data_IF_017624141228
#
_entry.id   IF_017624141228
#
_cell.length_a   1.000
_cell.length_b   1.000
_cell.length_c   1.000
_cell.angle_alpha   90.00
_cell.angle_beta   90.00
_cell.angle_gamma   90.00
#
_symmetry.space_group_name_H-M   'P 1'
#
loop_
_entity.id
_entity.type
_entity.pdbx_description
1 polymer ?
#
# COMPACT_ATOMS: atom_id res chain seq x y z
N UNK A 1 -5.67 -8.41 -38.05
CA UNK A 1 -6.52 -7.54 -36.98
C UNK A 1 -6.42 -8.47 -36.03
N UNK A 2 -6.90 -7.79 -34.55
CA UNK A 2 -6.70 -8.98 -33.71
C UNK A 2 -7.86 -9.06 -33.50
N UNK A 3 -8.36 -10.87 -33.17
CA UNK A 3 -9.60 -11.81 -32.68
C UNK A 3 -9.62 -11.42 -31.39
N UNK A 4 -10.69 -11.27 -31.00
CA UNK A 4 -11.41 -11.04 -29.32
C UNK A 4 -12.57 -12.28 -28.99
N UNK A 5 -12.48 -13.04 -28.26
CA UNK A 5 -13.57 -13.97 -27.78
C UNK A 5 -14.40 -13.17 -26.82
N UNK A 6 -15.78 -12.96 -26.78
CA UNK A 6 -16.57 -12.46 -25.42
C UNK A 6 -17.14 -13.47 -25.02
N UNK A 7 -17.04 -14.16 -23.74
CA UNK A 7 -18.16 -14.98 -22.92
C UNK A 7 -18.95 -14.23 -22.61
N UNK A 8 -20.40 -14.07 -22.47
CA UNK A 8 -21.27 -13.32 -21.75
C UNK A 8 -22.45 -14.05 -21.98
N UNK A 9 -23.26 -14.20 -20.90
CA UNK A 9 -24.50 -14.73 -21.11
C UNK A 9 -25.58 -13.67 -21.54
N UNK A 10 -25.85 -12.55 -21.06
CA UNK A 10 -26.20 -11.29 -21.25
C UNK A 10 -26.20 -11.00 -22.48
N UNK A 11 -27.27 -11.39 -23.67
CA UNK A 11 -26.95 -11.49 -25.27
C UNK A 11 -27.46 -10.08 -25.61
N UNK A 12 -27.78 -8.66 -24.83
CA UNK A 12 -27.77 -7.38 -24.90
C UNK A 12 -26.40 -6.79 -25.08
N UNK A 13 -25.80 -7.10 -23.84
CA UNK A 13 -24.49 -6.50 -23.43
C UNK A 13 -23.44 -7.55 -24.04
N UNK A 14 -23.56 -8.65 -24.65
CA UNK A 14 -22.79 -9.57 -25.63
C UNK A 14 -22.95 -8.48 -27.11
N UNK A 15 -23.56 -8.37 -27.48
CA UNK A 15 -24.20 -7.47 -28.85
C UNK A 15 -23.61 -6.08 -28.81
N UNK A 16 -23.89 -5.27 -27.73
CA UNK A 16 -23.35 -3.90 -27.62
C UNK A 16 -21.72 -3.98 -28.03
N UNK A 17 -20.71 -4.51 -26.91
CA UNK A 17 -19.96 -5.35 -26.68
C UNK A 17 -18.87 -5.53 -28.01
N UNK A 18 -19.91 -6.36 -28.29
CA UNK A 18 -19.42 -6.99 -30.30
C UNK A 18 -19.23 -6.22 -30.69
N UNK A 19 -20.28 -5.27 -30.86
CA UNK A 19 -20.73 -4.09 -32.40
C UNK A 19 -19.75 -3.10 -31.68
N UNK A 20 -19.17 -2.76 -30.62
CA UNK A 20 -18.65 -1.37 -30.25
C UNK A 20 -16.67 -1.86 -30.48
N UNK A 21 -16.57 -3.02 -30.08
CA UNK A 21 -15.23 -3.06 -30.44
C UNK A 21 -14.90 -3.59 -32.13
N UNK A 22 -15.99 -4.31 -32.74
CA UNK A 22 -15.92 -4.06 -34.23
C UNK A 22 -15.94 -2.92 -34.36
N UNK A 23 -16.53 -1.91 -34.45
CA UNK A 23 -15.99 -0.51 -34.60
C UNK A 23 -14.86 0.26 -34.09
N UNK A 24 -14.05 -0.45 -33.77
CA UNK A 24 -12.99 0.22 -33.28
C UNK A 24 -11.66 -0.85 -33.57
N UNK A 25 -12.09 -1.40 -34.75
CA UNK A 25 -11.19 -2.30 -35.57
C UNK A 25 -10.75 -3.79 -35.25
N UNK A 26 -11.71 -4.39 -34.36
CA UNK A 26 -11.50 -5.75 -33.65
C UNK A 26 -12.76 -6.76 -34.54
N UNK A 27 -11.46 -8.06 -35.10
CA UNK A 27 -12.36 -8.95 -35.01
C UNK A 27 -13.47 -9.83 -33.77
N UNK A 28 -14.67 -9.78 -33.69
CA UNK A 28 -15.17 -10.19 -32.60
C UNK A 28 -15.98 -11.65 -32.35
N UNK A 29 -16.24 -12.40 -31.50
CA UNK A 29 -16.96 -13.66 -31.33
C UNK A 29 -17.69 -13.43 -30.25
N UNK A 30 -18.84 -13.59 -30.21
CA UNK A 30 -19.26 -13.83 -28.52
C UNK A 30 -19.90 -15.46 -28.77
N UNK A 31 -19.92 -15.65 -26.83
CA UNK A 31 -20.24 -17.30 -26.82
C UNK A 31 -20.90 -17.07 -25.34
N UNK A 32 -22.16 -17.56 -25.47
CA UNK A 32 -23.14 -17.43 -23.92
C UNK A 32 -23.02 -18.27 -22.65
N UNK A 33 -21.37 -19.43 -23.00
CA UNK A 33 -21.43 -20.15 -21.93
C UNK A 33 -19.47 -20.70 -21.86
N UNK A 34 -19.35 -21.26 -21.05
CA UNK A 34 -17.92 -21.28 -20.99
C UNK A 34 -17.73 -22.83 -22.13
N UNK A 35 -18.84 -23.76 -21.81
CA UNK A 35 -18.56 -24.97 -23.28
C UNK A 35 -18.82 -24.47 -24.43
N UNK A 36 -19.21 -23.62 -24.58
CA UNK A 36 -19.30 -23.00 -26.24
C UNK A 36 -17.85 -21.72 -26.65
N UNK A 37 -17.81 -21.43 -25.70
CA UNK A 37 -16.16 -20.97 -25.87
C UNK A 37 -14.91 -21.90 -25.87
N UNK A 38 -15.09 -23.15 -24.60
CA UNK A 38 -14.03 -24.03 -25.13
C UNK A 38 -13.99 -24.43 -26.06
N UNK A 39 -15.09 -24.76 -27.20
CA UNK A 39 -15.23 -25.40 -28.44
C UNK A 39 -14.43 -24.82 -29.40
N UNK A 40 -15.16 -23.34 -28.98
CA UNK A 40 -14.62 -22.42 -30.10
C UNK A 40 -12.85 -21.84 -30.15
N UNK A 41 -12.48 -21.88 -28.89
CA UNK A 41 -10.95 -22.06 -28.53
C UNK A 41 -10.39 -23.29 -29.56
N UNK A 42 -11.31 -24.16 -29.32
CA UNK A 42 -10.51 -25.21 -30.60
C UNK A 42 -10.21 -25.22 -31.87
N UNK A 43 -11.36 -24.14 -32.54
CA UNK A 43 -11.74 -24.26 -33.75
C UNK A 43 -11.30 -22.87 -34.33
N UNK A 44 -11.12 -21.91 -33.78
CA UNK A 44 -10.47 -20.61 -33.94
C UNK A 44 -9.64 -19.88 -32.99
N UNK A 45 -8.47 -19.74 -34.11
CA UNK A 45 -7.46 -18.85 -32.53
C UNK A 45 -7.91 -16.99 -32.62
N UNK A 46 -7.56 -16.96 -31.12
CA UNK A 46 -7.76 -15.55 -30.64
C UNK A 46 -6.76 -15.13 -30.17
N UNK A 47 -6.61 -13.78 -29.93
CA UNK A 47 -5.36 -12.84 -29.34
C UNK A 47 -6.30 -12.55 -28.16
N UNK A 48 -7.18 -12.27 -27.99
CA UNK A 48 -7.44 -12.41 -26.52
C UNK A 48 -9.13 -12.80 -26.16
N UNK A 49 -9.32 -13.59 -24.82
CA UNK A 49 -10.77 -13.48 -24.04
C UNK A 49 -11.15 -12.69 -23.23
N UNK A 50 -12.50 -12.12 -23.25
CA UNK A 50 -13.18 -11.26 -22.51
C UNK A 50 -13.94 -12.07 -21.77
N UNK A 51 -13.65 -12.30 -20.65
CA UNK A 51 -15.44 -13.44 -19.89
C UNK A 51 -15.98 -12.57 -19.11
N UNK A 52 -17.35 -12.72 -18.45
CA UNK A 52 -18.09 -13.09 -17.16
C UNK A 52 -17.37 -13.70 -16.54
N UNK A 53 -17.78 -13.17 -15.63
CA UNK A 53 -17.07 -13.95 -14.14
C UNK A 53 -18.45 -14.73 -13.64
N UNK A 54 -19.83 -14.86 -13.93
CA UNK A 54 -20.62 -15.71 -13.81
C UNK A 54 -21.55 -15.86 -15.05
N UNK A 55 -21.22 -17.69 -15.43
CA UNK A 55 -22.05 -17.92 -16.34
C UNK A 55 -22.94 -19.23 -16.23
N UNK A 56 -23.80 -18.81 -17.23
CA UNK A 56 -25.17 -20.55 -16.95
C UNK A 56 -24.53 -21.86 -16.17
N UNK A 57 -23.32 -22.03 -17.19
CA UNK A 57 -22.85 -23.59 -16.94
C UNK A 57 -21.90 -24.14 -16.25
N UNK A 58 -21.13 -22.73 -16.06
CA UNK A 58 -19.86 -22.87 -15.15
C UNK A 58 -19.28 -21.50 -14.60
N UNK A 59 -18.35 -21.27 -13.54
CA UNK A 59 -17.96 -20.25 -13.21
C UNK A 59 -16.87 -19.57 -14.51
N UNK A 60 -16.91 -18.36 -14.46
CA UNK A 60 -15.78 -17.71 -15.48
C UNK A 60 -14.09 -18.36 -15.43
N UNK A 61 -14.11 -18.64 -14.17
CA UNK A 61 -12.81 -18.60 -13.41
C UNK A 61 -12.49 -20.45 -13.62
N UNK A 62 -13.49 -21.43 -14.06
CA UNK A 62 -12.98 -23.08 -14.55
C UNK A 62 -12.68 -22.47 -15.73
N UNK A 63 -13.34 -21.38 -16.88
CA UNK A 63 -12.90 -21.00 -18.12
C UNK A 63 -11.48 -20.65 -17.73
N UNK A 64 -11.08 -19.53 -17.00
CA UNK A 64 -9.99 -19.02 -16.91
C UNK A 64 -8.89 -20.27 -16.52
N UNK A 65 -8.48 -20.97 -15.69
CA UNK A 65 -8.06 -22.38 -15.12
C UNK A 65 -7.94 -23.30 -16.55
N UNK A 66 -8.80 -23.42 -17.75
CA UNK A 66 -8.83 -24.29 -18.49
C UNK A 66 -8.18 -23.74 -19.29
N UNK A 67 -7.89 -22.55 -19.88
CA UNK A 67 -7.46 -21.63 -20.70
C UNK A 67 -6.23 -21.58 -20.42
N UNK A 68 -5.48 -21.75 -19.23
CA UNK A 68 -4.27 -21.23 -18.34
C UNK A 68 -3.39 -23.02 -19.12
N UNK A 69 -4.36 -23.90 -18.69
CA UNK A 69 -3.51 -25.49 -19.17
C UNK A 69 -3.38 -25.54 -20.57
N UNK A 70 -4.22 -25.20 -21.43
CA UNK A 70 -4.32 -25.48 -22.82
C UNK A 70 -4.01 -24.47 -23.84
N UNK A 71 -3.72 -23.07 -23.61
CA UNK A 71 -3.33 -22.35 -24.22
C UNK A 71 -2.59 -21.10 -22.99
N UNK A 72 -1.57 -21.50 -22.81
CA UNK A 72 -0.96 -20.51 -21.48
C UNK A 72 -0.37 -19.04 -21.85
N UNK A 73 -0.39 -18.34 -23.50
CA UNK A 73 -0.28 -17.51 -23.52
C UNK A 73 -1.68 -16.63 -24.23
N UNK A 74 -2.07 -17.00 -23.98
CA UNK A 74 -3.69 -16.70 -24.36
C UNK A 74 -3.95 -15.62 -23.50
N UNK A 75 -3.86 -14.29 -23.20
CA UNK A 75 -4.37 -13.39 -22.32
C UNK A 75 -5.86 -13.43 -21.95
N UNK A 76 -6.87 -13.50 -20.71
CA UNK A 76 -8.07 -12.93 -20.55
C UNK A 76 -8.38 -12.14 -19.72
N UNK A 77 -9.16 -11.04 -19.94
CA UNK A 77 -9.72 -9.72 -19.20
C UNK A 77 -11.04 -10.40 -18.41
N UNK A 78 -11.02 -10.56 -17.08
CA UNK A 78 -12.43 -11.08 -16.71
C UNK A 78 -13.38 -9.36 -16.16
N UNK A 79 -14.67 -9.94 -16.52
CA UNK A 79 -15.55 -8.98 -16.15
C UNK A 79 -16.25 -9.34 -14.93
N UNK A 80 -16.73 -8.67 -14.12
CA UNK A 80 -17.19 -8.33 -12.81
C UNK A 80 -18.12 -7.71 -12.31
N UNK A 81 -19.06 -7.75 -11.62
CA UNK A 81 -19.83 -6.61 -10.72
C UNK A 81 -19.57 -6.74 -9.98
N UNK A 82 -19.69 -5.42 -9.12
CA UNK A 82 -19.13 -4.39 -8.40
C UNK A 82 -19.66 -5.12 -6.82
N UNK A 83 -20.30 -6.15 -6.50
CA UNK A 83 -20.50 -7.52 -5.52
C UNK A 83 -18.90 -8.38 -5.42
N UNK A 84 -18.41 -7.93 -6.31
CA UNK A 84 -17.34 -9.39 -7.17
C UNK A 84 -16.06 -9.00 -7.28
N UNK A 85 -15.82 -8.07 -6.37
CA UNK A 85 -14.47 -7.72 -6.49
C UNK A 85 -13.61 -8.74 -5.83
N UNK A 86 -13.46 -9.57 -4.92
CA UNK A 86 -12.58 -10.46 -4.33
C UNK A 86 -12.91 -12.07 -5.15
N UNK A 87 -13.41 -12.10 -6.07
CA UNK A 87 -13.57 -12.75 -7.27
C UNK A 87 -12.75 -12.87 -8.45
N UNK A 88 -12.38 -11.18 -8.97
CA UNK A 88 -11.93 -10.77 -9.46
C UNK A 88 -10.45 -10.77 -8.99
N UNK A 89 -9.80 -10.27 -7.56
CA UNK A 89 -8.51 -11.01 -6.94
C UNK A 89 -7.84 -12.22 -7.54
N UNK A 90 -9.13 -13.13 -7.41
CA UNK A 90 -9.06 -14.49 -7.70
C UNK A 90 -8.41 -14.74 -8.48
N UNK A 91 -9.14 -14.39 -9.77
CA UNK A 91 -8.81 -14.06 -11.18
C UNK A 91 -7.23 -13.68 -11.82
N UNK A 92 -7.12 -12.78 -11.02
CA UNK A 92 -5.74 -12.50 -10.96
C UNK A 92 -4.73 -13.38 -10.92
N UNK A 93 -4.68 -14.08 -9.44
CA UNK A 93 -4.10 -15.34 -8.80
C UNK A 93 -4.16 -16.39 -9.92
N UNK A 94 -5.17 -16.41 -10.57
CA UNK A 94 -5.03 -17.46 -11.91
C UNK A 94 -4.12 -17.20 -12.86
N UNK A 95 -3.88 -16.27 -12.83
CA UNK A 95 -3.02 -15.50 -14.38
C UNK A 95 -4.18 -15.17 -14.85
N UNK A 96 -5.49 -14.47 -15.25
CA UNK A 96 -6.00 -13.37 -15.65
C UNK A 96 -5.04 -12.44 -15.88
N UNK A 97 -5.09 -12.12 -17.17
CA UNK A 97 -4.17 -11.13 -17.38
C UNK A 97 -4.80 -9.44 -17.34
N UNK A 98 -5.78 -9.09 -16.64
CA UNK A 98 -6.30 -8.13 -16.26
C UNK A 98 -8.30 -8.38 -15.86
N UNK A 99 -8.54 -7.35 -15.21
CA UNK A 99 -10.22 -7.84 -14.75
C UNK A 99 -10.55 -6.01 -15.20
N UNK A 100 -12.05 -6.12 -15.58
CA UNK A 100 -12.66 -4.80 -15.46
C UNK A 100 -14.07 -4.68 -14.70
N UNK A 101 -14.71 -3.89 -14.23
CA UNK A 101 -15.72 -4.00 -13.41
C UNK A 101 -16.87 -3.31 -14.32
N UNK A 102 -18.07 -4.06 -13.99
CA UNK A 102 -19.22 -3.98 -14.62
C UNK A 102 -20.22 -2.35 -13.32
N UNK A 103 -20.59 -1.31 -14.10
CA UNK A 103 -20.56 -1.25 -15.63
C UNK A 103 -19.66 -1.03 -16.31
N UNK A 104 -19.00 -1.13 -17.62
CA UNK A 104 -17.45 -0.79 -18.72
C UNK A 104 -17.59 0.30 -19.21
N UNK A 105 -16.52 0.87 -18.62
CA UNK A 105 -16.51 1.89 -18.84
C UNK A 105 -15.37 1.48 -20.29
N UNK A 106 -15.70 2.20 -21.35
CA UNK A 106 -15.16 1.55 -23.08
C UNK A 106 -13.88 2.30 -22.89
N UNK A 107 -13.60 3.24 -22.72
CA UNK A 107 -11.95 4.15 -22.77
C UNK A 107 -11.03 3.24 -21.88
N UNK A 108 -11.77 3.00 -20.40
CA UNK A 108 -10.50 1.59 -19.79
C UNK A 108 -10.45 0.51 -20.44
N UNK A 109 -11.33 -0.47 -21.12
CA UNK A 109 -11.45 -1.43 -21.61
C UNK A 109 -10.44 -1.44 -22.96
N UNK A 110 -10.85 -0.32 -23.91
CA UNK A 110 -9.95 -0.16 -24.54
C UNK A 110 -8.44 0.35 -24.60
N UNK A 111 -7.64 0.60 -23.38
CA UNK A 111 -6.91 0.89 -22.41
C UNK A 111 -6.42 -0.81 -22.49
N UNK A 112 -7.16 -1.72 -21.66
CA UNK A 112 -6.07 -2.39 -20.87
C UNK A 112 -6.00 -3.63 -22.46
N UNK A 113 -7.02 -3.74 -23.38
CA UNK A 113 -6.83 -4.66 -24.77
C UNK A 113 -5.44 -3.36 -25.25
N UNK A 114 -5.44 -2.94 -25.35
CA UNK A 114 -4.21 -1.60 -26.34
C UNK A 114 -2.91 -2.30 -25.62
N UNK A 115 -2.24 -2.49 -24.41
CA UNK A 115 -1.51 -2.76 -23.48
C UNK A 115 -1.23 -3.75 -23.74
N UNK A 116 -2.19 -5.14 -23.69
CA UNK A 116 -1.66 -6.75 -23.17
C UNK A 116 -1.29 -6.57 -24.86
N UNK A 117 -1.87 -6.31 -25.90
CA UNK A 117 -0.92 -6.53 -27.12
C UNK A 117 0.32 -5.74 -27.68
N UNK A 118 0.34 -4.85 -27.19
CA UNK A 118 1.65 -3.83 -27.46
C UNK A 118 2.85 -5.12 -26.45
N UNK A 119 2.25 -5.66 -25.53
CA UNK A 119 3.33 -6.74 -25.30
C UNK A 119 4.17 -8.00 -25.48
N UNK A 120 2.93 -8.33 -26.73
CA UNK A 120 3.41 -9.06 -27.37
C UNK A 120 4.20 -9.14 -28.95
N UNK A 121 5.05 -7.56 -29.59
CA UNK A 121 5.58 -7.24 -30.00
C UNK A 121 6.98 -6.67 -29.61
N UNK A 122 7.23 -6.86 -28.57
CA UNK A 122 8.45 -6.66 -28.16
C UNK A 122 8.51 -7.92 -26.80
N UNK A 123 9.10 -8.98 -27.13
CA UNK A 123 9.93 -10.23 -26.17
C UNK A 123 11.36 -10.36 -26.90
N UNK A 124 12.51 -9.32 -26.05
CA UNK A 124 13.45 -9.74 -25.76
C UNK A 124 13.68 -10.75 -24.87
N UNK A 125 14.95 -11.35 -25.30
CA UNK A 125 15.17 -12.53 -24.87
C UNK A 125 14.93 -12.72 -23.12
N UNK A 126 14.11 -13.67 -22.60
CA UNK A 126 14.04 -14.29 -20.81
C UNK A 126 15.56 -13.88 -20.31
N UNK A 127 16.14 -13.01 -19.10
CA UNK A 127 16.88 -12.96 -17.93
C UNK A 127 16.19 -13.70 -17.09
N UNK A 128 16.74 -15.14 -16.48
CA UNK A 128 15.81 -14.97 -15.59
C UNK A 128 15.62 -14.11 -14.44
N UNK A 129 14.63 -13.72 -13.93
CA UNK A 129 13.79 -12.73 -12.89
C UNK A 129 13.87 -13.80 -11.26
N UNK A 130 15.14 -13.97 -10.56
CA UNK A 130 14.56 -14.70 -9.46
C UNK A 130 13.52 -13.79 -8.74
N UNK A 131 12.91 -14.52 -9.07
CA UNK A 131 11.38 -14.25 -8.37
C UNK A 131 11.23 -14.54 -6.78
N UNK A 132 11.85 -13.55 -5.85
CA UNK A 132 11.43 -13.35 -4.69
C UNK A 132 10.32 -12.23 -4.57
N UNK A 133 9.27 -12.64 -3.84
CA UNK A 133 7.73 -11.90 -3.99
C UNK A 133 8.33 -10.40 -4.17
N UNK A 134 7.64 -9.30 -5.01
CA UNK A 134 7.81 -7.84 -4.84
C UNK A 134 7.19 -7.91 -3.32
N UNK A 135 8.65 -7.82 -2.56
CA UNK A 135 8.12 -7.13 -1.09
C UNK A 135 7.06 -5.89 -0.97
N UNK A 136 6.92 -5.07 -2.12
CA UNK A 136 6.31 -3.87 -1.86
C UNK A 136 5.24 -3.58 -3.42
N UNK A 137 4.24 -2.71 -2.89
CA UNK A 137 3.09 -2.76 -4.28
C UNK A 137 2.98 -1.10 -4.26
N UNK A 138 2.82 -0.76 -5.41
CA UNK A 138 2.66 0.67 -5.54
C UNK A 138 1.08 0.79 -5.52
N UNK A 139 0.98 2.27 -4.61
CA UNK A 139 -0.68 2.26 -4.51
C UNK A 139 -1.09 3.33 -6.04
N UNK A 140 -2.01 3.49 -6.16
CA UNK A 140 -3.47 3.61 -7.46
C UNK A 140 -4.29 4.63 -6.96
N UNK A 141 -4.12 5.26 -6.35
CA UNK A 141 -4.65 6.57 -5.36
C UNK A 141 -3.82 8.00 -6.36
N UNK A 142 -5.11 8.64 -6.22
CA UNK A 142 -4.23 10.25 -6.75
C UNK A 142 -3.18 10.44 -5.76
N UNK A 143 -3.52 10.56 -4.63
CA UNK A 143 -1.87 10.53 -3.85
C UNK A 143 -0.81 10.20 -3.87
N UNK A 144 -1.13 8.99 -4.62
CA UNK A 144 -0.02 7.58 -4.70
C UNK A 144 0.77 8.00 -5.76
N UNK A 145 -0.24 8.49 -6.96
CA UNK A 145 0.58 8.78 -8.47
C UNK A 145 0.90 9.90 -8.56
N UNK A 146 0.88 10.80 -7.50
CA UNK A 146 1.30 12.24 -7.58
C UNK A 146 2.69 11.61 -6.78
N UNK A 147 2.64 11.14 -5.96
CA UNK A 147 3.80 10.83 -5.20
C UNK A 147 4.68 10.04 -6.28
N UNK A 148 4.61 8.94 -6.69
CA UNK A 148 5.63 8.48 -7.65
C UNK A 148 5.91 9.14 -8.93
N UNK A 149 5.14 10.35 -9.43
CA UNK A 149 5.48 11.12 -10.22
C UNK A 149 6.89 11.76 -9.78
N UNK A 150 6.65 12.42 -9.05
CA UNK A 150 7.92 13.15 -8.17
C UNK A 150 9.12 11.86 -8.22
N UNK A 151 8.80 11.05 -7.80
CA UNK A 151 10.14 9.72 -7.77
C UNK A 151 10.57 10.13 -8.92
N UNK A 152 9.48 9.83 -10.05
CA UNK A 152 10.28 9.26 -11.46
C UNK A 152 10.68 10.68 -12.15
N UNK A 153 10.41 12.02 -11.41
CA UNK A 153 11.16 13.02 -12.02
C UNK A 153 12.18 13.36 -11.17
N UNK A 154 12.67 13.15 -9.85
CA UNK A 154 13.58 13.29 -8.90
C UNK A 154 15.09 11.98 -9.01
N UNK A 155 14.82 10.64 -9.52
CA UNK A 155 15.29 9.91 -9.28
C UNK A 155 16.34 9.88 -10.52
N UNK A 156 16.68 10.52 -11.67
CA UNK A 156 17.53 10.79 -12.56
C UNK A 156 18.54 11.90 -12.32
N UNK A 157 18.17 12.61 -11.50
CA UNK A 157 18.89 13.79 -10.98
C UNK A 157 19.78 12.99 -9.66
N UNK A 158 20.97 14.05 -9.51
CA UNK A 158 22.30 13.98 -8.57
C UNK A 158 21.46 14.83 -7.18
N UNK A 159 20.24 15.48 -6.63
CA UNK A 159 19.65 15.99 -6.30
C UNK A 159 19.59 15.10 -4.66
N UNK A 160 20.33 15.63 -3.39
CA UNK A 160 19.37 15.27 -2.33
C UNK A 160 18.37 15.30 -2.00
N UNK A 161 17.50 14.19 -1.84
CA UNK A 161 16.16 13.80 -1.25
C UNK A 161 15.35 13.84 0.04
N UNK A 162 14.79 14.55 0.55
CA UNK A 162 14.32 14.84 2.29
C UNK A 162 12.52 13.72 1.71
N UNK A 163 12.71 12.56 2.16
CA UNK A 163 11.46 11.63 2.42
C UNK A 163 10.31 12.28 3.60
N UNK A 164 9.96 12.46 3.77
CA UNK A 164 8.44 12.81 4.55
C UNK A 164 7.52 12.23 4.93
N UNK A 165 7.45 11.64 5.75
CA UNK A 165 5.98 10.79 6.17
C UNK A 165 5.85 10.52 7.79
N UNK A 166 4.63 9.75 8.26
CA UNK A 166 4.37 9.22 9.25
C UNK A 166 5.13 8.13 9.47
N UNK A 167 5.49 7.51 10.86
CA UNK A 167 5.75 6.45 11.12
C UNK A 167 5.08 5.21 9.95
N UNK A 168 5.68 4.16 9.57
CA UNK A 168 5.00 3.09 8.59
C UNK A 168 4.60 3.32 7.65
N UNK A 169 4.85 4.82 7.01
CA UNK A 169 4.33 5.14 5.16
C UNK A 169 5.08 4.06 3.97
N UNK A 170 6.21 3.89 4.61
CA UNK A 170 6.85 3.47 3.85
C UNK A 170 8.16 3.88 3.11
N UNK A 171 8.96 5.03 3.67
CA UNK A 171 9.63 6.00 3.55
C UNK A 171 10.94 4.99 2.97
N UNK A 172 11.70 4.30 3.16
CA UNK A 172 12.94 3.23 3.03
C UNK A 172 12.22 2.83 1.42
N UNK A 173 11.30 2.16 0.94
CA UNK A 173 10.17 1.53 -0.19
C UNK A 173 10.35 2.86 -1.01
N UNK A 174 9.99 4.23 -0.83
CA UNK A 174 10.37 4.93 -1.50
C UNK A 174 11.91 5.79 -2.17
N UNK A 175 12.63 5.63 -0.79
CA UNK A 175 13.97 5.75 -1.32
C UNK A 175 14.86 4.48 -2.12
N UNK A 176 14.13 3.49 -1.71
CA UNK A 176 14.92 2.24 -2.78
C UNK A 176 14.11 2.39 -4.01
N UNK A 177 12.91 3.14 -4.39
CA UNK A 177 12.30 3.42 -5.66
C UNK A 177 13.20 4.30 -6.22
N UNK A 178 13.57 5.24 -5.70
CA UNK A 178 14.09 6.27 -6.15
C UNK A 178 15.74 5.96 -6.48
N UNK A 179 16.41 5.41 -5.48
CA UNK A 179 17.87 4.62 -6.39
C UNK A 179 17.50 3.63 -7.51
N UNK A 180 16.72 2.85 -7.12
CA UNK A 180 16.57 1.69 -8.93
C UNK A 180 16.10 2.75 -10.09
N UNK A 181 15.53 3.57 -9.72
CA UNK A 181 15.36 4.55 -11.10
C UNK A 181 16.31 5.49 -11.72
N UNK A 182 17.34 5.39 -10.49
CA UNK A 182 18.46 6.51 -11.17
C UNK A 182 19.36 5.75 -12.01
N UNK A 183 20.32 6.95 -12.14
CA UNK A 183 21.61 6.93 -13.10
C UNK A 183 23.07 5.54 -11.86
N UNK A 184 22.38 5.66 -10.70
CA UNK A 184 23.54 5.06 -10.06
C UNK A 184 22.53 3.33 -9.27
N UNK A 185 21.70 2.96 -10.10
CA UNK A 185 20.79 1.95 -10.02
C UNK A 185 21.41 0.34 -9.92
N UNK A 186 22.83 0.11 -10.20
CA UNK A 186 23.89 -1.10 -10.33
C UNK A 186 24.69 -0.74 -9.18
N UNK A 187 24.85 0.83 -8.71
CA UNK A 187 25.72 0.69 -7.60
C UNK A 187 25.29 0.41 -6.48
N UNK A 188 25.79 0.59 -5.18
CA UNK A 188 25.58 0.45 -3.72
C UNK A 188 24.33 1.15 -3.67
N UNK A 189 23.81 0.28 -2.87
CA UNK A 189 22.74 1.25 -2.04
C UNK A 189 22.81 1.00 -0.33
N UNK A 190 23.02 1.77 0.42
CA UNK A 190 23.56 1.67 1.72
C UNK A 190 21.83 2.63 2.91
N UNK A 191 21.52 1.59 3.34
CA UNK A 191 20.72 2.50 4.07
C UNK A 191 21.44 2.40 6.13
N UNK A 192 21.12 3.48 6.51
CA UNK A 192 21.52 4.01 8.02
C UNK A 192 20.25 4.07 8.68
N UNK A 193 19.87 3.76 9.90
CA UNK A 193 19.00 4.06 10.49
C UNK A 193 19.59 4.95 11.30
N UNK A 194 19.39 6.27 11.46
CA UNK A 194 20.14 7.07 12.78
C UNK A 194 19.32 6.84 14.06
N UNK A 195 17.94 5.97 14.05
CA UNK A 195 17.27 5.75 15.49
C UNK A 195 18.04 4.60 16.05
N UNK A 196 18.48 3.44 15.35
CA UNK A 196 19.02 2.57 15.95
C UNK A 196 20.14 2.61 16.56
N UNK A 197 21.05 3.75 15.95
CA UNK A 197 22.44 3.56 16.21
C UNK A 197 22.88 4.50 17.82
N UNK A 198 23.27 3.39 18.41
CA UNK A 198 24.26 4.59 19.49
C UNK A 198 24.89 5.83 19.50
N UNK A 199 24.28 6.82 20.34
CA UNK A 199 24.73 8.26 19.69
C UNK A 199 26.47 7.88 19.99
N UNK A 200 27.06 7.72 20.80
CA UNK A 200 28.42 7.29 20.64
C UNK A 200 29.31 6.52 19.53
N UNK A 201 28.25 5.42 19.00
CA UNK A 201 29.07 4.94 17.95
C UNK A 201 28.85 5.43 16.38
N UNK A 202 28.02 6.62 16.44
CA UNK A 202 27.18 7.43 15.20
C UNK A 202 28.29 7.56 14.02
N UNK A 203 29.14 8.19 15.09
CA UNK A 203 30.41 9.26 13.64
C UNK A 203 31.15 7.74 13.47
N UNK A 204 31.30 6.74 14.04
CA UNK A 204 31.95 5.34 13.67
C UNK A 204 31.01 4.51 12.64
N UNK A 205 30.15 4.22 12.39
CA UNK A 205 29.10 4.02 11.82
C UNK A 205 29.07 5.05 10.74
N UNK A 206 28.92 6.25 10.19
CA UNK A 206 28.95 7.16 9.00
C UNK A 206 30.25 7.07 8.88
N UNK A 207 31.61 7.28 9.00
CA UNK A 207 32.90 7.95 8.82
C UNK A 207 34.02 6.71 8.87
N UNK A 208 33.65 5.95 9.74
CA UNK A 208 34.32 5.03 9.66
C UNK A 208 35.44 5.47 11.10
N UNK A 209 36.64 4.27 11.40
CA UNK A 209 37.72 4.49 12.01
C UNK A 209 38.74 3.72 12.26
N UNK A 210 39.94 4.21 12.88
CA UNK A 210 41.00 3.31 13.10
C UNK A 210 41.10 2.53 13.94
N UNK A 211 41.94 1.14 13.98
CA UNK A 211 42.17 0.39 15.18
C UNK A 211 42.56 1.43 16.23
N UNK A 212 42.06 1.50 17.25
CA UNK A 212 42.81 1.86 18.46
C UNK A 212 42.41 3.60 18.68
N UNK A 213 41.24 3.81 18.03
CA UNK A 213 41.03 5.49 17.76
C UNK A 213 40.02 6.45 19.26
N UNK A 214 39.65 4.67 19.94
CA UNK A 214 38.94 4.77 21.03
C UNK A 214 38.87 3.54 21.74
N UNK A 215 38.52 3.96 22.64
CA UNK A 215 38.27 2.06 23.87
C UNK A 215 37.46 1.32 23.35
N UNK A 216 37.68 0.24 22.71
CA UNK A 216 37.19 -0.48 21.85
C UNK A 216 37.13 -0.04 20.09
N UNK A 217 38.05 0.21 19.64
CA UNK A 217 38.59 0.14 18.40
C UNK A 217 38.81 -1.15 17.95
N UNK A 218 38.71 -2.39 18.45
CA UNK A 218 39.81 -3.29 18.10
C UNK A 218 40.51 -3.24 16.79
N UNK A 219 39.84 -3.06 15.47
CA UNK A 219 39.63 -3.46 14.25
C UNK A 219 39.32 -1.94 13.37
N UNK A 220 40.10 -1.86 12.61
CA UNK A 220 39.46 -0.68 11.32
C UNK A 220 38.13 -0.60 10.81
N UNK A 221 36.91 -0.13 11.03
CA UNK A 221 35.99 0.04 10.08
C UNK A 221 35.86 1.08 9.00
N UNK A 222 35.46 0.20 8.28
CA UNK A 222 34.86 1.52 6.97
C UNK A 222 33.48 1.46 7.50
N UNK A 223 33.22 2.87 7.31
CA UNK A 223 31.95 3.63 7.45
C UNK A 223 31.36 3.67 6.15
N UNK A 224 29.85 3.98 6.76
CA UNK A 224 29.05 3.79 5.47
C UNK A 224 28.55 5.08 4.17
N UNK A 225 29.45 6.12 4.25
CA UNK A 225 29.85 6.73 3.01
C UNK A 225 30.96 6.39 2.07
N UNK A 226 31.93 5.56 2.64
CA UNK A 226 32.68 4.61 1.83
C UNK A 226 31.79 3.68 0.84
N UNK A 227 31.27 2.94 1.88
CA UNK A 227 30.15 1.88 1.47
C UNK A 227 29.78 2.01 0.64
N UNK A 228 29.20 3.37 0.69
CA UNK A 228 28.16 3.65 -0.51
C UNK A 228 29.24 4.55 -1.70
N UNK A 229 30.32 4.35 -2.05
CA UNK A 229 30.76 4.70 -3.13
C UNK A 229 30.46 4.38 -4.34
N UNK A 230 29.81 5.61 -5.13
CA UNK A 230 29.50 5.59 -6.37
C UNK A 230 27.98 5.11 -6.57
N UNK A 231 27.82 4.90 -5.54
CA UNK A 231 25.45 4.91 -5.54
C UNK A 231 25.22 5.87 -4.44
N UNK A 232 24.39 5.35 -3.45
CA UNK A 232 23.08 6.14 -2.92
C UNK A 232 23.06 5.90 -1.12
N UNK A 233 23.31 6.72 -0.15
CA UNK A 233 23.35 6.56 1.01
C UNK A 233 21.71 7.05 1.34
N UNK A 234 21.16 6.06 2.44
CA UNK A 234 20.36 6.54 2.77
C UNK A 234 19.81 6.33 4.46
N UNK A 235 19.50 7.80 4.96
CA UNK A 235 19.73 7.44 6.15
C UNK A 235 18.13 8.02 6.40
N UNK A 236 17.64 7.18 7.71
CA UNK A 236 16.54 7.32 8.15
C UNK A 236 16.52 7.48 9.50
N UNK A 237 15.53 8.28 9.92
CA UNK A 237 15.16 9.22 11.13
C UNK A 237 16.32 9.82 11.00
N UNK A 238 16.46 10.99 10.17
CA UNK A 238 17.79 11.74 10.22
C UNK A 238 17.68 12.73 11.14
N UNK A 239 16.25 13.27 12.01
CA UNK A 239 16.32 13.81 13.00
C UNK A 239 16.92 13.66 14.35
N UNK A 240 17.09 12.22 14.61
CA UNK A 240 17.75 11.65 15.91
C UNK A 240 19.38 11.83 15.44
N UNK A 241 19.96 12.40 14.61
CA UNK A 241 21.55 12.87 14.69
C UNK A 241 21.80 13.88 16.00
N UNK A 242 23.15 13.22 16.46
CA UNK A 242 23.81 14.29 17.48
C UNK A 242 23.81 15.42 17.06
N UNK A 243 24.36 16.78 17.01
CA UNK A 243 24.87 18.01 16.73
C UNK A 243 26.53 17.55 16.36
N UNK A 244 26.83 16.67 17.13
CA UNK A 244 28.50 16.26 16.11
C UNK A 244 28.41 16.00 15.17
N UNK A 245 27.56 14.76 15.08
CA UNK A 245 27.26 13.91 13.50
C UNK A 245 26.33 14.67 12.59
N UNK A 246 25.75 16.01 13.13
CA UNK A 246 25.68 16.64 12.02
C UNK A 246 26.35 17.45 11.19
N UNK A 247 27.53 18.23 12.16
CA UNK A 247 28.71 19.14 11.56
C UNK A 247 29.55 17.93 10.57
N UNK A 248 29.46 16.97 11.12
CA UNK A 248 30.70 16.17 10.41
C UNK A 248 29.37 16.03 8.76
N UNK A 249 28.54 14.98 8.75
CA UNK A 249 27.61 15.21 7.75
C UNK A 249 27.80 16.27 6.57
N UNK A 250 27.33 17.11 7.22
CA UNK A 250 27.59 18.84 6.79
C UNK A 250 28.58 18.87 5.45
N UNK A 251 29.67 18.54 6.73
CA UNK A 251 31.36 19.01 6.18
C UNK A 251 31.43 18.03 5.01
N UNK A 252 31.15 16.64 5.14
CA UNK A 252 30.84 15.28 4.07
C UNK A 252 30.49 15.22 2.95
N UNK A 253 29.05 16.17 3.17
CA UNK A 253 28.58 16.73 1.57
C UNK A 253 29.11 17.80 1.02
N UNK A 254 29.67 18.93 2.33
CA UNK A 254 29.84 19.79 0.89
C UNK A 254 31.34 19.67 0.46
N UNK A 255 32.43 19.18 1.13
CA UNK A 255 33.64 18.85 0.77
C UNK A 255 33.30 17.36 0.02
N UNK A 256 32.68 17.06 -0.19
CA UNK A 256 32.65 15.52 -0.96
C UNK A 256 34.17 14.32 -0.42
N UNK A 257 34.22 14.46 1.06
CA UNK A 257 35.35 14.00 1.48
C UNK A 257 34.63 13.41 3.01
N UNK A 258 35.40 12.65 3.66
CA UNK A 258 35.18 12.19 4.69
C UNK A 258 36.60 11.27 5.24
N UNK A 259 36.33 11.16 6.47
CA UNK A 259 37.67 11.96 7.57
C UNK A 259 37.04 10.75 9.00
N UNK A 260 37.85 9.12 8.61
CA UNK A 260 37.59 8.04 9.67
C UNK A 260 38.47 8.74 11.04
N UNK A 261 37.65 8.25 11.60
CA UNK A 261 38.14 8.44 13.35
C UNK A 261 39.51 7.73 13.87
N UNK A 262 40.03 8.87 14.28
CA UNK A 262 41.86 8.96 14.71
C UNK A 262 42.50 8.54 13.29
N UNK A 263 42.41 8.96 12.35
CA UNK A 263 42.89 9.00 10.93
C UNK A 263 43.37 10.28 10.74
N UNK A 264 43.96 10.60 9.97
CA UNK A 264 44.73 12.18 9.59
C UNK A 264 44.14 12.07 7.76
N UNK A 265 43.76 10.92 7.18
CA UNK A 265 44.01 10.60 6.10
C UNK A 265 42.15 11.22 5.58
N UNK A 266 42.03 11.76 4.56
CA UNK A 266 40.68 12.28 4.22
C UNK A 266 40.48 11.02 2.80
N UNK A 267 39.03 10.57 2.52
CA UNK A 267 39.10 9.77 1.79
C UNK A 267 38.07 10.49 0.53
N UNK A 268 38.23 10.78 -0.53
CA UNK A 268 36.85 11.12 -1.42
C UNK A 268 36.01 10.37 -1.24
N UNK A 269 34.39 10.83 -1.39
CA UNK A 269 33.59 10.54 -1.67
C UNK A 269 32.81 10.82 -2.50
N UNK A 270 31.98 9.90 -3.86
CA UNK A 270 31.06 10.14 -4.59
C UNK A 270 29.77 9.60 -4.24
N UNK A 271 29.07 10.28 -3.38
CA UNK A 271 27.63 9.45 -2.89
C UNK A 271 26.40 10.21 -3.20
N UNK A 272 25.06 9.97 -3.71
CA UNK A 272 23.92 10.67 -3.96
C UNK A 272 23.08 10.53 -2.42
N UNK A 273 22.82 11.51 -1.14
CA UNK A 273 22.13 11.18 -0.40
C UNK A 273 20.56 11.08 -0.48
N UNK A 274 20.19 10.22 0.09
CA UNK A 274 18.64 10.45 0.13
C UNK A 274 18.45 10.10 2.04
N UNK A 275 17.47 11.05 2.50
CA UNK A 275 17.39 10.94 4.07
C UNK A 275 15.84 10.75 3.83
N UNK A 276 15.57 10.73 5.27
CA UNK A 276 13.77 10.58 5.65
C UNK A 276 13.66 10.76 7.49
N UNK A 277 12.90 11.51 7.55
CA UNK A 277 11.91 11.85 8.78
C UNK A 277 10.75 11.64 9.43
N UNK A 278 10.10 11.41 9.96
CA UNK A 278 8.54 11.66 10.56
C UNK A 278 8.76 13.07 11.35
N UNK A 279 9.62 13.65 12.03
CA UNK A 279 9.54 14.29 12.44
C UNK A 279 9.51 15.90 11.60
N UNK A 280 9.16 16.70 12.33
CA UNK A 280 8.93 18.46 11.48
C UNK A 280 10.48 19.25 11.99
N UNK A 281 11.25 18.96 11.04
CA UNK A 281 12.72 19.52 10.95
C UNK A 281 12.40 20.89 11.42
N UNK A 282 11.61 21.74 10.42
CA UNK A 282 11.91 23.33 11.45
C UNK A 282 11.19 23.85 12.40
N UNK A 283 10.62 22.30 13.39
CA UNK A 283 10.52 22.77 14.71
C UNK A 283 11.64 22.54 15.43
N UNK A 284 12.67 21.65 14.66
CA UNK A 284 13.86 21.17 15.84
C UNK A 284 14.70 22.45 15.76
N UNK A 285 14.97 23.03 14.66
CA UNK A 285 15.77 23.66 13.88
C UNK A 285 15.39 24.86 15.20
N UNK A 286 13.91 25.35 15.20
CA UNK A 286 13.81 26.30 16.27
C UNK A 286 13.96 26.25 17.86
N UNK A 287 14.00 24.55 18.35
CA UNK A 287 14.68 23.98 19.86
C UNK A 287 15.95 24.11 19.48
N UNK A 288 16.90 23.97 18.48
CA UNK A 288 18.27 24.47 18.32
C UNK A 288 18.74 22.80 18.48
N UNK A 289 17.49 21.90 17.96
CA UNK A 289 17.98 20.21 18.30
C UNK A 289 18.52 19.59 16.64
N UNK A 290 18.33 20.30 15.43
CA UNK A 290 18.85 20.31 14.24
C UNK A 290 19.63 21.48 13.61
N UNK A 291 20.44 21.36 12.72
CA UNK A 291 21.16 22.70 12.13
C UNK A 291 20.62 22.99 10.98
N UNK A 292 20.40 24.50 10.59
CA UNK A 292 19.74 24.70 9.93
C UNK A 292 19.99 24.73 8.29
N UNK A 293 21.83 24.95 8.23
CA UNK A 293 22.34 24.83 7.34
C UNK A 293 22.69 23.21 6.66
N UNK A 294 22.26 22.24 7.49
CA UNK A 294 22.59 21.11 6.82
C UNK A 294 20.73 21.03 6.09
N UNK A 295 19.78 21.18 7.24
CA UNK A 295 18.59 21.34 6.35
C UNK A 295 18.27 21.76 5.52
N UNK A 296 19.10 23.02 4.94
CA UNK A 296 19.11 23.41 3.36
C UNK A 296 19.67 22.62 2.50
N UNK A 297 21.00 21.63 2.95
CA UNK A 297 21.77 21.06 2.24
C UNK A 297 21.36 19.68 1.56
N UNK A 298 20.35 18.79 2.62
CA UNK A 298 19.42 17.42 2.72
C UNK A 298 18.27 17.87 2.01
N UNK A 299 17.87 18.77 1.72
CA UNK A 299 16.59 19.38 1.37
C UNK A 299 16.04 19.98 -0.15
N UNK A 300 16.92 20.25 -1.23
CA UNK A 300 17.01 20.17 -2.35
C UNK A 300 15.52 20.03 -2.95
N UNK A 301 15.13 18.65 -2.50
CA UNK A 301 14.04 18.33 -3.04
C UNK A 301 13.17 17.30 -2.05
N UNK A 302 11.99 17.48 -1.49
CA UNK A 302 11.07 17.20 -0.65
C UNK A 302 10.19 16.30 -1.38
N UNK A 303 10.39 15.03 -0.88
CA UNK A 303 8.84 14.00 -1.09
C UNK A 303 7.99 14.00 0.19
N UNK A 304 6.45 13.80 0.02
CA UNK A 304 5.94 13.96 1.28
C UNK A 304 5.16 12.40 0.93
N UNK A 305 5.19 11.24 1.96
CA UNK A 305 3.99 10.42 1.89
C UNK A 305 3.28 10.91 1.96
N UNK A 306 1.86 10.36 1.82
CA UNK A 306 0.78 10.80 2.29
C UNK A 306 0.54 9.41 3.56
N UNK A 307 -0.15 9.86 4.12
CA UNK A 307 -0.66 8.53 5.70
C UNK A 307 -1.52 7.65 4.83
N UNK A 308 -2.31 6.74 5.20
CA UNK A 308 -3.12 5.06 4.80
C UNK A 308 -4.03 6.40 4.65
N UNK A 309 -4.39 6.82 5.80
CA UNK A 309 -6.08 7.67 5.81
C UNK A 309 -5.98 8.46 4.87
N UNK A 310 -4.98 8.94 3.77
CA UNK A 310 -5.16 10.26 2.68
C UNK A 310 -5.46 9.52 1.86
N UNK A 311 -4.96 7.81 1.74
CA UNK A 311 -4.83 7.17 0.11
C UNK A 311 -6.08 5.87 0.57
N UNK A 312 -7.24 6.22 0.87
CA UNK A 312 -8.12 5.04 1.54
C UNK A 312 -8.18 4.11 0.45
N UNK A 313 -8.32 4.44 -1.61
CA UNK A 313 -8.13 3.93 -2.20
C UNK A 313 -7.56 2.84 -2.33
N UNK A 314 -6.19 3.03 -1.69
CA UNK A 314 -5.28 2.07 -1.45
C UNK A 314 -5.31 0.73 -0.81
N UNK A 315 -5.89 1.42 0.05
CA UNK A 315 -6.13 0.26 1.22
C UNK A 315 -6.42 -1.37 0.95
N UNK A 316 -7.28 -1.71 -0.03
CA UNK A 316 -7.93 -3.03 0.14
C UNK A 316 -6.86 -3.48 -0.96
N UNK A 317 -5.76 -2.97 -1.77
CA UNK A 317 -4.98 -3.03 -2.47
C UNK A 317 -3.46 -3.74 -1.69
N UNK A 318 -3.23 -2.88 -0.71
CA UNK A 318 -1.80 -3.13 0.81
C UNK A 318 -2.58 -4.06 1.38
N UNK A 319 -3.91 -3.97 1.91
CA UNK A 319 -4.43 -5.64 2.34
C UNK A 319 -4.28 -7.14 2.17
N UNK A 320 -4.67 -6.86 0.30
CA UNK A 320 -4.54 -8.03 -0.27
C UNK A 320 -3.11 -8.32 -0.14
N UNK A 321 -1.99 -7.60 -0.89
CA UNK A 321 -0.68 -7.68 -0.59
C UNK A 321 -0.21 -8.20 0.45
N UNK A 322 -0.37 -7.49 1.77
CA UNK A 322 -0.15 -7.98 3.11
C UNK A 322 -0.70 -9.51 3.32
N UNK A 323 -1.99 -9.84 3.15
CA UNK A 323 -2.53 -10.78 3.06
C UNK A 323 -1.76 -12.36 2.18
N UNK A 324 -1.54 -11.91 1.04
CA UNK A 324 -0.43 -12.88 0.20
C UNK A 324 0.75 -13.38 0.63
N UNK A 325 1.54 -12.26 1.06
CA UNK A 325 2.83 -12.68 1.67
C UNK A 325 2.79 -12.92 3.08
N UNK A 326 1.79 -12.94 4.15
CA UNK A 326 1.00 -13.45 5.57
C UNK A 326 0.68 -14.89 4.66
N UNK A 327 0.36 -15.17 3.83
CA UNK A 327 -0.40 -16.70 3.52
C UNK A 327 0.89 -17.14 2.93
N UNK A 328 1.72 -16.89 2.10
CA UNK A 328 3.10 -17.28 2.07
C UNK A 328 4.00 -17.50 2.94
N UNK A 329 4.62 -16.65 3.92
CA UNK A 329 4.67 -16.73 5.11
C UNK A 329 4.11 -17.61 6.33
N UNK A 330 3.33 -18.35 6.40
CA UNK A 330 2.37 -18.74 7.69
C UNK A 330 2.24 -19.85 7.18
N UNK A 331 2.34 -20.42 5.66
CA UNK A 331 2.01 -21.61 4.61
C UNK A 331 0.05 -21.76 4.86
N UNK A 332 -0.84 -20.65 4.72
CA UNK A 332 -2.23 -20.44 4.90
C UNK A 332 -2.60 -20.36 3.73
N UNK A 333 -4.06 -20.74 3.42
CA UNK A 333 -4.78 -20.48 1.91
C UNK A 333 -5.92 -19.13 2.53
N UNK A 334 -5.81 -18.72 3.00
CA UNK A 334 -7.33 -17.57 3.20
C UNK A 334 -6.79 -16.85 1.93
N UNK A 335 -8.35 -16.78 1.84
CA UNK A 335 -8.96 -16.14 0.44
C UNK A 335 -9.19 -14.51 0.26
N UNK A 336 -9.31 -14.12 1.49
CA UNK A 336 -9.67 -12.44 1.45
C UNK A 336 -9.83 -12.66 3.24
N UNK A 337 -10.95 -11.25 3.30
CA UNK A 337 -11.50 -10.46 4.42
C UNK A 337 -13.13 -10.61 4.38
N UNK A 338 -13.64 -11.07 5.22
CA UNK A 338 -15.26 -10.83 5.35
C UNK A 338 -15.65 -9.48 5.24
N UNK A 339 -16.60 -8.99 5.12
CA UNK A 339 -17.77 -7.85 4.43
C UNK A 339 -17.30 -6.53 5.98
N UNK A 340 -17.51 -7.14 6.98
CA UNK A 340 -17.32 -6.71 8.42
C UNK A 340 -16.09 -5.90 8.56
N UNK A 341 -14.98 -6.77 8.06
CA UNK A 341 -13.63 -6.31 8.59
C UNK A 341 -13.23 -5.48 7.36
N UNK A 342 -13.66 -5.59 6.20
CA UNK A 342 -13.25 -4.59 4.70
C UNK A 342 -14.19 -3.30 5.73
N UNK A 343 -15.93 -3.54 6.03
CA UNK A 343 -15.73 -2.09 6.28
C UNK A 343 -14.85 -1.20 7.91
N UNK A 344 -14.56 -2.23 8.74
CA UNK A 344 -13.41 -1.74 9.50
C UNK A 344 -12.79 -1.26 9.22
N UNK A 345 -12.06 -1.91 8.21
CA UNK A 345 -10.53 -1.65 7.77
C UNK A 345 -10.92 0.10 7.23
N UNK A 346 -11.93 0.05 6.42
CA UNK A 346 -11.93 1.60 5.44
C UNK A 346 -12.44 2.59 6.70
N UNK A 347 -13.02 2.21 7.92
CA UNK A 347 -13.57 3.11 8.97
C UNK A 347 -11.87 3.20 9.89
N UNK A 348 -11.45 2.47 10.19
CA UNK A 348 -9.88 2.58 10.80
C UNK A 348 -8.78 3.81 10.84
N UNK A 349 -8.01 4.56 11.37
CA UNK A 349 -7.80 5.36 11.13
C UNK A 349 -5.93 4.83 10.39
N UNK A 350 -5.39 3.97 10.86
CA UNK A 350 -4.15 3.45 10.89
C UNK A 350 -2.88 4.21 11.40
N UNK A 351 -2.91 4.26 12.19
CA UNK A 351 -2.52 5.69 13.04
C UNK A 351 -0.82 4.95 12.89
N UNK A 352 -0.30 3.37 12.87
CA UNK A 352 0.73 3.07 12.55
C UNK A 352 1.22 2.65 10.56
N UNK A 353 0.25 3.07 10.00
CA UNK A 353 -0.06 3.13 8.34
C UNK A 353 0.15 1.81 7.87
N UNK A 354 0.86 1.19 6.71
CA UNK A 354 1.64 0.23 6.22
C UNK A 354 2.13 -1.09 7.46
N UNK A 355 2.66 -0.19 8.50
CA UNK A 355 3.77 -1.27 9.19
C UNK A 355 2.50 -1.74 10.21
N UNK A 356 1.52 -1.45 10.04
CA UNK A 356 0.54 -1.40 11.65
C UNK A 356 -0.75 -2.22 10.41
N UNK A 357 -0.47 -2.12 9.56
CA UNK A 357 -1.50 -2.98 8.55
C UNK A 357 -1.22 -4.34 8.20
N UNK A 358 0.23 -4.49 8.09
CA UNK A 358 1.33 -5.73 7.54
C UNK A 358 0.93 -6.45 9.11
N UNK A 359 1.02 -5.96 10.02
CA UNK A 359 1.09 -6.76 11.39
C UNK A 359 -0.20 -7.20 11.60
N UNK A 360 -0.95 -6.50 11.86
CA UNK A 360 -2.73 -6.68 11.95
C UNK A 360 -3.02 -8.30 10.89
N UNK A 361 -2.67 -7.62 9.34
CA UNK A 361 -3.31 -8.93 8.70
C UNK A 361 -1.96 -10.48 9.04
N UNK A 362 -1.33 -9.97 9.01
CA UNK A 362 -0.33 -11.09 9.73
C UNK A 362 -0.99 -12.10 11.12
N UNK A 363 -1.21 -11.31 11.83
CA UNK A 363 -1.85 -11.78 12.84
C UNK A 363 -3.33 -12.69 13.25
N UNK A 364 -3.76 -11.91 12.30
CA UNK A 364 -5.00 -12.33 11.63
C UNK A 364 -5.24 -13.17 10.66
N UNK A 365 -4.43 -13.38 9.96
CA UNK A 365 -4.16 -14.72 9.09
C UNK A 365 -3.29 -16.06 9.97
N UNK A 366 -2.49 -15.71 11.26
CA UNK A 366 -2.36 -17.16 11.90
C UNK A 366 -3.04 -17.80 12.40
N UNK A 367 -4.74 -16.40 13.17
CA UNK A 367 -5.59 -16.88 14.31
C UNK A 367 -6.60 -17.17 13.36
N UNK A 368 -6.60 -17.37 11.87
CA UNK A 368 -7.64 -17.76 10.99
C UNK A 368 -7.65 -19.47 11.02
N UNK A 369 -8.75 -19.85 11.22
CA UNK A 369 -9.46 -21.18 11.14
C UNK A 369 -10.70 -21.51 9.84
N UNK A 370 -10.49 -20.15 9.11
CA UNK A 370 -11.94 -20.53 7.87
C UNK A 370 -10.62 -20.00 6.72
N UNK A 371 -11.71 -19.51 5.49
CA UNK A 371 -11.28 -19.06 4.73
C UNK A 371 -11.18 -17.74 4.06
N UNK A 372 -11.95 -16.95 5.30
CA UNK A 372 -11.73 -15.73 5.39
C UNK A 372 -11.25 -15.33 6.39
N UNK A 373 -10.70 -14.08 6.63
CA UNK A 373 -10.50 -13.36 7.72
C UNK A 373 -11.86 -12.51 8.13
N UNK A 374 -12.13 -12.87 9.67
CA UNK A 374 -13.06 -12.13 10.20
C UNK A 374 -12.90 -11.49 10.94
N UNK A 375 -13.58 -10.37 11.79
CA UNK A 375 -14.00 -9.56 13.08
C UNK A 375 -13.49 -10.44 14.02
N UNK A 376 -13.69 -11.86 14.39
CA UNK A 376 -12.91 -12.37 15.51
C UNK A 376 -11.11 -12.81 15.54
N UNK A 377 -10.69 -12.63 14.59
CA UNK A 377 -9.05 -12.87 14.60
C UNK A 377 -8.17 -11.64 14.24
N UNK A 378 -9.40 -9.81 14.46
CA UNK A 378 -8.67 -8.85 14.26
C UNK A 378 -8.22 -8.33 16.03
N UNK A 379 -6.75 -7.99 16.06
CA UNK A 379 -6.74 -7.62 17.48
C UNK A 379 -7.74 -6.26 18.18
N UNK A 380 -8.17 -6.27 19.40
CA UNK A 380 -8.68 -5.68 20.39
C UNK A 380 -8.92 -4.01 19.81
N UNK A 381 -7.57 -3.82 19.69
CA UNK A 381 -7.13 -2.36 19.36
C UNK A 381 -8.03 -1.97 17.82
N UNK A 382 -8.48 -2.77 17.19
CA UNK A 382 -8.98 -2.41 15.86
C UNK A 382 -10.82 -2.19 16.17
N UNK A 383 -11.12 -3.06 17.12
CA UNK A 383 -12.66 -3.39 17.17
C UNK A 383 -13.16 -2.29 18.22
N UNK A 384 -12.43 -2.49 19.38
CA UNK A 384 -12.94 -1.19 20.44
C UNK A 384 -12.86 0.09 19.76
N UNK A 385 -12.38 1.13 19.04
CA UNK A 385 -12.76 2.22 18.54
C UNK A 385 -13.30 2.65 17.32
N UNK A 386 -14.76 1.67 17.50
CA UNK A 386 -15.58 2.06 16.65
C UNK A 386 -16.57 3.12 17.85
N UNK A 387 -17.21 4.10 16.68
CA UNK A 387 -18.70 4.60 17.48
C UNK A 387 -19.70 3.36 17.18
N UNK A 388 -20.24 2.97 17.90
CA UNK A 388 -20.97 1.50 18.03
C UNK A 388 -22.36 1.76 17.52
N UNK A 389 -22.57 1.59 16.14
CA UNK A 389 -24.01 1.70 15.45
C UNK A 389 -24.44 0.62 15.47
N UNK A 390 -24.63 -0.22 16.55
CA UNK A 390 -25.32 -0.90 17.21
C UNK A 390 -25.68 -0.95 18.66
N UNK A 391 -26.84 -0.50 19.00
CA UNK A 391 -27.78 -1.01 20.19
C UNK A 391 -26.65 -0.42 21.46
N UNK A 392 -26.61 0.09 21.70
CA UNK A 392 -26.34 1.13 23.33
C UNK A 392 -26.97 0.11 24.13
N UNK A 393 -26.66 -0.92 24.09
CA UNK A 393 -26.94 -1.46 25.74
C UNK A 393 -26.59 -0.86 26.80
N UNK A 394 -26.96 0.07 27.17
CA UNK A 394 -26.82 0.45 28.23
C UNK A 394 -26.31 -0.07 29.24
N UNK A 395 -25.03 -0.30 29.70
CA UNK A 395 -24.40 -1.39 30.93
C UNK A 395 -23.94 -0.25 32.05
N UNK A 396 -24.25 1.02 31.91
CA UNK A 396 -24.03 2.09 33.20
C UNK A 396 -25.14 2.88 33.64
N UNK A 397 -26.20 2.48 34.40
CA UNK A 397 -26.89 3.35 34.91
C UNK A 397 -27.11 4.67 35.09
N UNK A 398 -25.58 4.81 35.68
CA UNK A 398 -25.49 6.67 36.21
C UNK A 398 -25.21 7.72 34.86
N UNK A 399 -24.52 6.37 34.00
CA UNK A 399 -24.21 7.46 32.25
C UNK A 399 -25.73 7.69 31.64
N UNK A 400 -26.18 6.64 31.70
CA UNK A 400 -27.49 6.82 31.00
C UNK A 400 -28.73 7.87 31.36
N UNK A 401 -28.70 7.79 33.22
CA UNK A 401 -29.20 8.42 34.26
C UNK A 401 -28.93 9.64 33.55
N UNK A 402 -27.73 10.27 33.38
CA UNK A 402 -26.63 11.57 33.38
C UNK A 402 -27.22 11.99 31.69
N UNK A 403 -26.98 11.37 30.62
CA UNK A 403 -27.65 11.09 28.96
C UNK A 403 -28.84 11.72 29.17
N UNK A 404 -30.17 11.22 29.76
CA UNK A 404 -31.57 11.65 30.12
C UNK A 404 -32.04 13.11 30.09
N UNK A 405 -31.22 12.79 31.45
CA UNK A 405 -31.27 13.99 32.14
C UNK A 405 -30.52 15.30 31.17
N UNK A 406 -29.58 15.08 30.66
CA UNK A 406 -29.20 16.24 29.59
C UNK A 406 -30.18 16.49 28.39
N UNK A 407 -30.38 15.48 28.01
CA UNK A 407 -31.74 15.30 27.14
C UNK A 407 -32.53 16.22 27.24
N UNK A 408 -33.26 16.06 28.76
CA UNK A 408 -34.31 16.81 29.21
C UNK A 408 -34.41 18.20 29.32
N UNK A 409 -33.01 18.49 29.38
CA UNK A 409 -32.29 19.90 30.00
C UNK A 409 -32.68 20.80 28.79
N UNK A 410 -31.93 20.03 27.72
CA UNK A 410 -31.44 20.81 26.38
C UNK A 410 -33.30 20.97 25.44
N UNK A 411 -33.83 19.89 25.89
CA UNK A 411 -35.37 20.13 24.94
C UNK A 411 -36.37 20.88 26.06
N UNK A 412 -35.94 21.49 27.03
CA UNK A 412 -36.78 22.45 27.62
C UNK A 412 -37.80 20.95 28.78
N UNK A 413 -37.78 20.15 28.99
CA UNK A 413 -38.08 18.98 29.73
C UNK A 413 -39.31 18.38 28.29
N UNK A 414 -39.48 18.60 27.41
CA UNK A 414 -40.22 17.75 26.41
C UNK A 414 -39.87 16.52 25.89
N UNK A 415 -40.90 15.56 26.58
CA UNK A 415 -39.96 14.28 26.65
C UNK A 415 -40.46 13.60 24.69
N UNK A 416 -41.13 14.28 24.16
CA UNK A 416 -41.07 13.66 22.89
C UNK A 416 -39.89 14.38 22.11
N UNK A 417 -39.54 15.51 22.33
CA UNK A 417 -37.98 16.02 22.21
C UNK A 417 -36.87 15.32 22.22
N UNK A 418 -36.93 15.18 23.40
CA UNK A 418 -36.10 14.22 24.57
C UNK A 418 -35.61 12.86 23.61
N UNK A 419 -36.80 11.72 23.50
CA UNK A 419 -37.53 10.90 22.76
C UNK A 419 -36.31 10.74 21.53
N UNK A 420 -36.78 11.69 20.76
CA UNK A 420 -35.56 11.87 18.94
C UNK A 420 -34.62 12.11 19.38
N UNK A 421 -34.15 13.28 20.45
CA UNK A 421 -32.99 13.75 20.62
C UNK A 421 -31.81 12.54 20.94
N UNK A 422 -32.47 11.49 22.00
CA UNK A 422 -31.79 10.09 22.36
C UNK A 422 -32.31 8.66 21.38
N UNK A 423 -32.30 9.10 20.16
CA UNK A 423 -32.84 8.14 19.61
C UNK A 423 -33.58 6.71 19.83
N UNK A 424 -34.70 7.15 21.02
CA UNK A 424 -35.64 6.14 21.07
C UNK A 424 -37.07 6.26 21.41
N UNK A 425 -37.92 5.30 21.14
CA UNK A 425 -39.27 5.77 21.31
C UNK A 425 -39.91 6.59 22.58
N UNK A 426 -40.92 7.15 22.27
CA UNK A 426 -41.46 7.55 23.46
C UNK A 426 -41.51 6.44 24.40
N UNK A 427 -42.32 5.98 24.27
CA UNK A 427 -42.59 4.57 25.55
C UNK A 427 -41.53 4.39 26.35
N UNK A 428 -40.71 4.07 25.54
CA UNK A 428 -38.78 3.59 26.07
C UNK A 428 -38.33 4.87 27.10
N UNK A 429 -38.43 5.96 26.61
CA UNK A 429 -38.12 7.02 27.77
C UNK A 429 -39.14 6.68 29.03
N UNK A 430 -40.09 7.16 28.44
CA UNK A 430 -41.04 7.06 29.95
C UNK A 430 -40.97 5.83 30.72
N UNK A 431 -40.51 4.55 30.41
CA UNK A 431 -40.54 3.28 31.37
C UNK A 431 -38.66 4.22 31.76
N UNK A 432 -38.14 4.72 31.27
CA UNK A 432 -36.62 4.95 31.88
C UNK A 432 -37.09 6.20 32.95
N UNK A 433 -37.33 7.39 32.56
CA UNK A 433 -38.13 7.97 33.50
C UNK A 433 -38.58 7.33 34.87
N UNK A 434 -38.75 6.84 34.64
CA UNK A 434 -39.70 6.18 35.96
C UNK A 434 -39.08 5.09 36.72
N UNK A 435 -38.27 4.57 35.54
CA UNK A 435 -37.02 3.60 36.61
C UNK A 435 -35.77 4.39 37.57
N UNK A 436 -35.36 5.39 36.53
CA UNK A 436 -34.63 6.46 37.37
C UNK A 436 -35.14 7.65 38.19
N UNK A 437 -36.47 7.50 38.67
CA UNK A 437 -36.70 8.47 39.13
C UNK A 437 -36.43 9.94 38.71
N UNK A 438 -36.65 10.54 37.52
CA UNK A 438 -36.51 11.74 37.08
C UNK A 438 -37.69 12.03 36.41
N UNK A 439 -38.85 12.16 36.98
CA UNK A 439 -39.74 12.98 36.26
C UNK A 439 -40.26 14.10 37.29
#
# INVERSE_FOLDING_TARGET
MLSILIVEDDITFSLMLTTWLGKKGFVVRSSSSVSDAKRRLGEEAFDLVISDLRLPDSDGIDLLKWLKNTHPSLPLIMMTSYAEIQTAVQAMKLGAADYIAKPLNPDELLGKIKELVRVEEKAPARVPVSSAPDLYIEGQSQAARQLYEHVRLVAPTDMSVLVTGASGTGKEYIARRIHEQSNRSKAPFVAVDCGAIPKELAASEFFGHVKGSFTGAIENKTGAFVAAQGGTIFLDEIGNLTYEVQVQLLRALQERKVKPIGSNQEIAINVRLISATNENLRQAIEKGDFREDLYHRINEFTIRIPDLKERKEDLLLFANHFLDLANSELQKDIIGFDNDTMQLFQSYSWPGNLRQMKNVIKYATLLATGRYITRKELPEELTENLPSHTNIQLKNVEHERALIRKALQECGNNKTRAAQLLGIDRKTLYNKLKIYQLD
#
